data_IF_284324246161
#
_entry.id   IF_284324246161
#
_cell.length_a   1.000
_cell.length_b   1.000
_cell.length_c   1.000
_cell.angle_alpha   90.00
_cell.angle_beta   90.00
_cell.angle_gamma   90.00
#
_symmetry.space_group_name_H-M   'P 1'
#
loop_
_entity.id
_entity.type
_entity.pdbx_description
1 polymer ?
#
# COMPACT_ATOMS: atom_id res chain seq x y z
N UNK A 1 28.13 -49.18 -49.30
CA UNK A 1 28.34 -48.35 -48.50
C UNK A 1 26.77 -47.73 -47.71
N UNK A 2 27.21 -48.50 -46.69
CA UNK A 2 25.87 -48.84 -45.90
C UNK A 2 25.56 -47.64 -45.14
N UNK A 3 24.40 -47.05 -45.15
CA UNK A 3 23.57 -45.92 -44.46
C UNK A 3 23.40 -46.18 -43.07
N UNK A 4 23.91 -46.92 -42.25
CA UNK A 4 24.36 -47.17 -41.01
C UNK A 4 25.49 -46.33 -40.05
N UNK A 5 25.96 -45.81 -41.24
CA UNK A 5 27.38 -45.36 -40.30
C UNK A 5 26.86 -43.79 -39.91
N UNK A 6 25.61 -43.03 -40.55
CA UNK A 6 25.14 -42.19 -40.37
C UNK A 6 24.47 -41.85 -38.79
N UNK A 7 23.84 -43.26 -38.70
CA UNK A 7 22.66 -43.04 -37.66
C UNK A 7 23.31 -43.32 -36.19
N UNK A 8 24.47 -44.10 -36.05
CA UNK A 8 25.52 -44.33 -34.86
C UNK A 8 25.44 -42.38 -34.23
N UNK A 9 26.52 -41.78 -34.73
CA UNK A 9 26.51 -40.09 -34.43
C UNK A 9 25.51 -39.56 -34.11
N UNK A 10 24.57 -40.13 -34.56
CA UNK A 10 22.80 -39.32 -33.86
C UNK A 10 22.58 -39.40 -32.76
N UNK A 11 22.40 -40.77 -32.60
CA UNK A 11 22.14 -41.46 -31.10
C UNK A 11 22.78 -41.56 -29.78
N UNK A 12 24.59 -41.09 -30.05
CA UNK A 12 24.80 -40.50 -29.64
C UNK A 12 25.14 -39.19 -29.03
N UNK A 13 24.62 -38.43 -29.86
CA UNK A 13 24.51 -37.15 -29.41
C UNK A 13 22.91 -36.90 -28.74
N UNK A 14 21.88 -37.46 -29.53
CA UNK A 14 20.50 -37.37 -28.45
C UNK A 14 20.47 -37.52 -26.93
N UNK A 15 21.16 -38.20 -25.70
CA UNK A 15 21.10 -38.08 -24.83
C UNK A 15 21.90 -36.50 -24.15
N UNK A 16 22.94 -36.08 -24.79
CA UNK A 16 23.58 -34.47 -24.91
C UNK A 16 22.75 -33.71 -25.24
N UNK A 17 21.94 -33.97 -26.25
CA UNK A 17 21.26 -32.73 -26.58
C UNK A 17 19.75 -32.57 -25.41
N UNK A 18 19.10 -33.50 -25.02
CA UNK A 18 18.23 -34.21 -24.19
C UNK A 18 18.38 -33.48 -22.66
N UNK A 19 19.35 -33.57 -22.10
CA UNK A 19 20.13 -33.26 -20.81
C UNK A 19 20.07 -31.76 -20.73
N UNK A 20 20.83 -30.93 -22.65
CA UNK A 20 21.09 -29.78 -22.10
C UNK A 20 19.59 -29.06 -22.48
N UNK A 21 18.78 -29.70 -23.02
CA UNK A 21 17.06 -28.99 -23.10
C UNK A 21 16.77 -29.47 -21.64
N UNK A 22 16.72 -30.34 -20.84
CA UNK A 22 16.31 -30.34 -19.48
C UNK A 22 16.61 -29.09 -18.92
N UNK A 23 17.84 -29.14 -18.86
CA UNK A 23 19.14 -27.93 -17.73
C UNK A 23 18.15 -26.66 -18.39
N UNK A 24 17.70 -26.32 -19.44
CA UNK A 24 17.69 -25.17 -20.03
C UNK A 24 16.14 -25.14 -19.47
N UNK A 25 14.89 -25.38 -19.90
CA UNK A 25 13.67 -25.91 -19.32
C UNK A 25 13.72 -25.88 -18.17
N UNK A 26 14.86 -26.23 -17.14
CA UNK A 26 14.69 -26.25 -15.69
C UNK A 26 14.69 -25.22 -15.23
N UNK A 27 15.77 -24.18 -15.90
CA UNK A 27 15.61 -22.58 -15.74
C UNK A 27 14.93 -21.49 -16.43
N UNK A 28 14.54 -22.02 -17.61
CA UNK A 28 13.75 -21.06 -18.32
C UNK A 28 12.50 -20.90 -17.99
N UNK A 29 11.70 -22.10 -17.21
CA UNK A 29 10.41 -22.42 -16.90
C UNK A 29 10.19 -20.98 -16.29
N UNK A 30 11.00 -21.42 -14.60
CA UNK A 30 10.95 -20.55 -13.37
C UNK A 30 11.25 -19.09 -13.42
N UNK A 31 12.32 -18.68 -14.58
CA UNK A 31 12.36 -17.33 -15.23
C UNK A 31 10.88 -16.60 -15.97
N UNK A 32 10.78 -17.43 -16.79
CA UNK A 32 9.68 -16.87 -17.08
C UNK A 32 8.66 -16.63 -16.26
N UNK A 33 8.04 -17.89 -15.58
CA UNK A 33 7.45 -17.71 -14.12
C UNK A 33 7.21 -16.45 -13.89
N UNK A 34 8.34 -16.24 -12.92
CA UNK A 34 8.34 -15.02 -12.18
C UNK A 34 8.65 -13.71 -13.07
N UNK A 35 8.87 -14.02 -14.35
CA UNK A 35 9.09 -12.61 -15.11
C UNK A 35 7.30 -12.54 -15.25
N UNK A 36 6.74 -13.17 -15.61
CA UNK A 36 4.83 -13.05 -15.45
C UNK A 36 4.49 -12.44 -14.30
N UNK A 37 5.07 -12.92 -13.11
CA UNK A 37 4.37 -12.36 -11.99
C UNK A 37 5.08 -10.93 -11.80
N UNK A 38 6.06 -10.98 -12.51
CA UNK A 38 6.75 -9.32 -12.24
C UNK A 38 6.21 -8.44 -12.82
N UNK A 39 6.11 -8.70 -14.33
CA UNK A 39 5.07 -7.79 -15.28
C UNK A 39 3.35 -8.11 -15.02
N UNK A 40 3.19 -8.64 -14.13
CA UNK A 40 1.71 -8.79 -13.12
C UNK A 40 1.60 -7.61 -12.59
N UNK A 41 2.33 -7.59 -11.72
CA UNK A 41 2.80 -6.93 -10.81
C UNK A 41 2.99 -5.43 -10.91
N UNK A 42 3.74 -5.28 -11.82
CA UNK A 42 4.36 -4.03 -12.43
C UNK A 42 3.26 -3.06 -13.39
N UNK A 43 2.22 -3.72 -14.01
CA UNK A 43 1.12 -3.41 -14.48
C UNK A 43 -0.22 -3.55 -13.59
N UNK A 44 -0.65 -4.21 -12.70
CA UNK A 44 -1.21 -4.29 -12.22
C UNK A 44 -1.14 -3.61 -10.42
N UNK A 45 0.00 -2.94 -10.37
CA UNK A 45 0.80 -2.08 -9.46
C UNK A 45 -0.39 -1.05 -8.89
N UNK A 46 -1.29 0.00 -9.68
CA UNK A 46 -1.95 0.77 -9.66
C UNK A 46 -3.47 0.13 -8.55
N UNK A 47 -3.71 -0.63 -9.61
CA UNK A 47 -5.15 -1.92 -8.80
C UNK A 47 -4.29 -2.41 -7.10
N UNK A 48 -3.12 -2.60 -7.42
CA UNK A 48 -2.42 -3.58 -6.14
C UNK A 48 -2.31 -2.31 -4.77
N UNK A 49 -1.86 -1.34 -5.18
CA UNK A 49 -2.06 -0.01 -4.40
C UNK A 49 -3.16 0.30 -3.60
N UNK A 50 -4.46 0.45 -4.73
CA UNK A 50 -5.46 0.93 -4.21
C UNK A 50 -6.14 -0.14 -3.34
N UNK A 51 -6.14 -1.62 -3.31
CA UNK A 51 -6.60 -2.41 -2.43
C UNK A 51 -5.85 -2.25 -1.10
N UNK A 52 -4.79 -2.27 -1.60
CA UNK A 52 -3.88 -2.17 0.22
C UNK A 52 -3.81 -0.98 0.70
N UNK A 53 -4.57 0.10 -0.11
CA UNK A 53 -4.49 1.56 0.63
C UNK A 53 -6.58 1.16 1.16
N UNK A 54 -7.01 0.96 0.45
CA UNK A 54 -8.35 0.70 0.90
C UNK A 54 -8.17 -0.58 2.46
N UNK A 55 -7.77 -1.73 2.06
CA UNK A 55 -7.27 -2.41 2.94
C UNK A 55 -6.86 -2.00 4.60
N UNK A 56 -6.07 -1.24 4.29
CA UNK A 56 -5.62 -0.13 5.71
C UNK A 56 -6.96 0.85 5.59
N UNK A 57 -7.01 1.34 5.13
CA UNK A 57 -8.54 2.11 5.47
C UNK A 57 -9.19 1.05 6.09
N UNK A 58 -9.61 0.19 5.92
CA UNK A 58 -10.67 -0.76 6.56
C UNK A 58 -9.96 -1.30 8.15
N UNK A 59 -8.73 -1.80 8.74
CA UNK A 59 -7.89 -1.48 9.93
C UNK A 59 -7.97 -0.45 10.32
N UNK A 60 -7.54 1.13 9.78
CA UNK A 60 -6.71 2.18 10.67
C UNK A 60 -8.08 3.27 9.82
N UNK A 61 -9.10 3.97 9.88
CA UNK A 61 -10.11 4.95 9.42
C UNK A 61 -8.74 6.16 9.34
N UNK A 62 -8.34 6.76 8.17
CA UNK A 62 -8.06 7.90 8.80
C UNK A 62 -9.46 8.97 8.99
N UNK A 63 -8.86 10.08 9.55
CA UNK A 63 -9.88 11.04 9.38
C UNK A 63 -10.01 11.44 8.63
N UNK A 64 -11.04 12.29 8.48
CA UNK A 64 -10.98 12.82 7.24
C UNK A 64 -10.61 14.31 7.47
N UNK A 65 -10.28 15.05 6.58
CA UNK A 65 -9.32 16.52 6.60
C UNK A 65 -10.60 17.66 6.91
N UNK A 66 -11.78 17.33 6.81
CA UNK A 66 -12.53 17.47 7.64
C UNK A 66 -13.57 17.73 9.12
N UNK A 67 -13.21 16.11 9.39
CA UNK A 67 -13.07 15.41 10.63
C UNK A 67 -11.91 16.04 11.53
N UNK A 68 -10.77 16.40 10.97
CA UNK A 68 -9.78 17.09 11.57
C UNK A 68 -9.59 18.43 12.07
N UNK A 69 -9.99 19.37 10.61
CA UNK A 69 -10.74 20.41 11.00
C UNK A 69 -11.33 20.56 12.53
N UNK A 70 -12.64 19.95 12.14
CA UNK A 70 -13.80 20.03 13.20
C UNK A 70 -13.07 19.75 14.23
N UNK A 71 -11.78 18.70 14.47
CA UNK A 71 -11.75 18.35 16.23
C UNK A 71 -10.80 19.58 16.52
N UNK A 72 -10.13 19.83 15.75
CA UNK A 72 -9.39 21.44 16.04
C UNK A 72 -9.80 22.33 16.27
N UNK A 73 -11.39 22.75 15.87
CA UNK A 73 -12.32 23.42 15.98
C UNK A 73 -12.89 23.41 17.27
N UNK A 74 -13.22 22.40 17.77
CA UNK A 74 -13.99 21.75 18.68
C UNK A 74 -12.63 22.04 20.13
N UNK A 75 -11.38 21.28 19.89
CA UNK A 75 -10.51 21.81 20.85
C UNK A 75 -10.17 23.26 21.85
N UNK A 76 -10.33 24.44 20.19
CA UNK A 76 -10.13 25.77 20.23
C UNK A 76 -11.35 26.09 21.57
N UNK A 77 -12.71 26.01 20.87
CA UNK A 77 -14.04 26.09 21.62
C UNK A 77 -13.99 25.57 23.24
N UNK A 78 -13.59 24.37 23.29
CA UNK A 78 -13.44 23.66 24.72
C UNK A 78 -12.04 24.19 25.66
N UNK A 79 -11.57 24.67 24.88
CA UNK A 79 -10.28 25.34 25.71
C UNK A 79 -10.60 26.73 26.32
N UNK A 80 -11.04 27.58 25.63
CA UNK A 80 -11.78 28.69 25.90
C UNK A 80 -12.87 28.71 26.72
N UNK A 81 -13.95 27.63 27.17
CA UNK A 81 -14.71 27.29 27.52
C UNK A 81 -14.18 27.21 28.82
N UNK A 82 -13.12 26.59 28.85
CA UNK A 82 -12.60 26.16 30.11
C UNK A 82 -11.74 27.14 31.01
N UNK A 83 -11.43 28.24 30.42
CA UNK A 83 -10.68 29.22 30.43
C UNK A 83 -12.10 30.17 31.13
N UNK A 84 -12.90 31.00 30.72
CA UNK A 84 -14.21 30.82 30.80
C UNK A 84 -14.82 30.46 32.33
N UNK A 85 -14.26 29.01 32.68
CA UNK A 85 -15.32 28.36 33.81
C UNK A 85 -13.98 29.10 34.80
N UNK A 86 -12.70 29.06 34.49
CA UNK A 86 -11.75 29.01 35.59
C UNK A 86 -11.72 30.56 36.03
N UNK A 87 -12.15 31.48 35.15
CA UNK A 87 -12.30 33.12 35.41
C UNK A 87 -13.38 33.50 35.98
N UNK A 88 -14.58 32.70 35.92
CA UNK A 88 -15.74 33.28 35.98
C UNK A 88 -16.08 33.50 37.72
N UNK A 89 -15.45 32.84 38.47
CA UNK A 89 -15.30 33.83 40.02
C UNK A 89 -14.65 35.39 40.17
N UNK A 90 -13.94 34.72 39.65
CA UNK A 90 -13.06 35.92 39.82
C UNK A 90 -13.07 37.19 38.85
N UNK A 91 -13.07 37.34 37.50
CA UNK A 91 -13.69 37.83 36.38
C UNK A 91 -14.77 37.98 35.37
N UNK A 92 -15.87 38.34 36.32
CA UNK A 92 -16.99 37.52 35.30
C UNK A 92 -17.59 37.78 34.09
N UNK A 93 -16.51 39.11 33.80
CA UNK A 93 -17.17 39.93 32.37
C UNK A 93 -15.83 39.46 31.08
N UNK A 94 -14.65 38.91 31.90
CA UNK A 94 -13.76 38.37 30.88
C UNK A 94 -14.60 36.87 31.11
N UNK A 95 -14.94 35.94 31.34
CA UNK A 95 -15.62 34.98 32.01
C UNK A 95 -16.30 35.13 30.09
N UNK A 96 -17.25 35.86 30.72
CA UNK A 96 -18.50 35.96 29.33
C UNK A 96 -17.82 36.63 28.00
N UNK A 97 -16.70 37.28 28.19
CA UNK A 97 -16.44 37.71 26.70
C UNK A 97 -15.72 36.45 25.68
N UNK A 98 -14.96 35.16 26.42
CA UNK A 98 -14.23 33.96 26.28
C UNK A 98 -15.32 32.93 25.93
N UNK A 99 -16.30 33.13 26.36
CA UNK A 99 -17.33 32.44 25.99
C UNK A 99 -18.28 33.05 24.98
N UNK A 100 -17.75 33.96 24.48
CA UNK A 100 -19.00 34.78 23.39
C UNK A 100 -17.50 34.57 22.16
N UNK A 101 -16.32 34.96 22.50
CA UNK A 101 -15.66 34.29 20.79
C UNK A 101 -15.72 32.97 21.27
N UNK A 102 -15.82 32.15 22.12
CA UNK A 102 -16.21 30.35 22.11
C UNK A 102 -17.20 30.24 21.07
N UNK A 103 -18.11 30.96 21.10
CA UNK A 103 -19.49 31.04 20.37
C UNK A 103 -19.60 31.75 18.91
N UNK A 104 -18.50 32.27 18.80
CA UNK A 104 -18.42 33.43 17.27
C UNK A 104 -17.53 32.97 16.00
N UNK A 105 -16.31 31.60 16.71
CA UNK A 105 -16.20 30.29 15.83
C UNK A 105 -16.91 29.41 15.33
#
# INVERSE_FOLDING_TARGET
MSFLNLAFPAEAAMPFAQTLIGMLAAYVRPALGLGALVTFVMVFKPLILGLAQAAVLLVKPRKSLEQRILAHKFSGKRMLNRMANEYSMTQPNFAAELRNMAARD
#
